data_IF_155251276901
#
_entry.id   IF_155251276901
#
_cell.length_a   1.000
_cell.length_b   1.000
_cell.length_c   1.000
_cell.angle_alpha   90.00
_cell.angle_beta   90.00
_cell.angle_gamma   90.00
#
_symmetry.space_group_name_H-M   'P 1'
#
loop_
_entity.id
_entity.type
_entity.pdbx_description
1 polymer ?
#
# COMPACT_ATOMS: atom_id res chain seq x y z
N UNK A 1 63.59 -50.84 4.34
CA UNK A 1 61.92 -51.00 3.69
C UNK A 1 62.04 -49.05 4.31
N UNK A 2 62.24 -48.22 3.29
CA UNK A 2 62.53 -46.85 3.42
C UNK A 2 61.41 -45.98 2.90
N UNK A 3 60.48 -45.03 3.42
CA UNK A 3 59.29 -44.35 3.46
C UNK A 3 60.01 -42.86 1.79
N UNK A 4 59.15 -43.32 1.06
CA UNK A 4 59.14 -42.32 0.02
C UNK A 4 57.75 -42.53 -1.10
N UNK A 5 56.96 -41.34 -1.12
CA UNK A 5 57.71 -40.01 -0.69
C UNK A 5 55.81 -39.45 -0.67
N UNK A 6 55.46 -38.27 -0.16
CA UNK A 6 54.74 -36.86 0.08
C UNK A 6 55.89 -36.20 -0.01
N UNK A 7 55.39 -35.26 -1.65
CA UNK A 7 55.92 -33.80 -1.69
C UNK A 7 56.02 -32.90 -2.95
N UNK A 8 54.94 -33.86 -3.77
CA UNK A 8 55.30 -32.82 -5.22
C UNK A 8 53.78 -32.54 -5.82
N UNK A 9 52.65 -32.28 -5.23
CA UNK A 9 51.34 -31.94 -6.03
C UNK A 9 50.95 -30.85 -5.28
N UNK A 10 50.71 -29.44 -5.09
CA UNK A 10 50.75 -28.58 -4.78
C UNK A 10 50.83 -27.22 -5.32
N UNK A 11 51.73 -26.97 -6.29
CA UNK A 11 52.23 -25.81 -7.07
C UNK A 11 51.41 -25.41 -8.16
N UNK A 12 50.48 -26.58 -9.19
CA UNK A 12 49.66 -26.20 -10.61
C UNK A 12 48.77 -26.05 -10.79
N UNK A 13 48.01 -25.28 -9.40
CA UNK A 13 46.67 -24.64 -9.64
C UNK A 13 46.80 -23.52 -9.53
N UNK A 14 47.36 -22.48 -9.14
CA UNK A 14 47.27 -21.21 -8.84
C UNK A 14 47.63 -20.51 -9.83
N UNK A 15 47.84 -20.82 -10.87
CA UNK A 15 47.99 -20.19 -12.55
C UNK A 15 46.32 -20.21 -13.76
N UNK A 16 45.33 -20.28 -13.23
CA UNK A 16 44.10 -20.96 -13.73
C UNK A 16 43.44 -19.57 -13.30
N UNK A 17 43.45 -19.02 -12.01
CA UNK A 17 42.65 -17.97 -11.90
C UNK A 17 43.04 -16.69 -12.85
N UNK A 18 43.89 -16.19 -13.68
CA UNK A 18 43.96 -15.03 -14.32
C UNK A 18 43.85 -14.89 -15.71
N UNK A 19 42.65 -15.80 -15.99
CA UNK A 19 42.01 -15.71 -17.09
C UNK A 19 40.51 -15.57 -17.80
N UNK A 20 40.29 -14.71 -16.28
CA UNK A 20 38.28 -14.34 -16.17
C UNK A 20 38.25 -12.97 -15.80
N UNK A 21 39.03 -12.24 -16.20
CA UNK A 21 39.26 -10.88 -15.96
C UNK A 21 39.56 -9.91 -17.47
N UNK A 22 38.02 -10.41 -17.99
CA UNK A 22 37.39 -9.32 -19.28
C UNK A 22 36.27 -8.96 -18.57
N UNK A 23 35.91 -7.84 -18.13
CA UNK A 23 35.62 -6.83 -17.75
C UNK A 23 35.55 -5.60 -16.82
N UNK A 24 36.03 -5.20 -16.87
CA UNK A 24 36.53 -3.56 -16.22
C UNK A 24 35.15 -2.67 -16.62
N UNK A 25 33.85 -3.53 -15.83
CA UNK A 25 33.08 -2.55 -14.94
C UNK A 25 33.56 -1.29 -15.19
N UNK A 26 33.34 -0.32 -15.70
CA UNK A 26 33.72 1.25 -15.33
C UNK A 26 32.76 1.34 -13.58
N UNK A 27 33.93 2.42 -13.81
CA UNK A 27 32.79 2.85 -12.04
C UNK A 27 31.32 3.27 -12.36
N UNK A 28 31.25 4.34 -13.26
CA UNK A 28 29.92 4.04 -13.17
C UNK A 28 28.92 2.72 -13.20
N UNK A 29 29.30 1.69 -13.93
CA UNK A 29 29.01 0.20 -13.93
C UNK A 29 28.70 -0.29 -13.07
N UNK A 30 29.91 0.17 -11.74
CA UNK A 30 29.50 -0.36 -10.90
C UNK A 30 28.90 0.39 -9.89
N UNK A 31 29.05 1.59 -9.83
CA UNK A 31 27.90 2.37 -9.15
C UNK A 31 26.25 2.55 -9.33
N UNK A 32 26.11 1.86 -11.08
CA UNK A 32 24.80 1.86 -10.91
C UNK A 32 24.51 -0.11 -10.71
N UNK A 33 25.25 -0.99 -10.64
CA UNK A 33 25.06 -2.44 -10.39
C UNK A 33 24.81 -1.79 -8.58
N UNK A 34 25.75 -1.27 -7.48
CA UNK A 34 25.29 -1.18 -6.48
C UNK A 34 24.04 0.14 -5.93
N UNK A 35 23.72 0.63 -7.13
CA UNK A 35 22.56 1.24 -6.94
C UNK A 35 20.98 0.66 -6.87
N UNK A 36 21.38 -0.46 -8.63
CA UNK A 36 20.41 -1.34 -8.91
C UNK A 36 20.06 -2.63 -7.67
N UNK A 37 21.07 -2.77 -6.99
CA UNK A 37 20.78 -3.92 -5.92
C UNK A 37 20.08 -3.29 -4.10
N UNK A 38 20.74 -1.52 -4.38
CA UNK A 38 20.23 -1.24 -2.90
C UNK A 38 19.00 -1.23 -3.35
N UNK A 39 18.09 -0.90 -4.50
CA UNK A 39 16.77 -0.27 -4.84
C UNK A 39 15.95 -1.61 -4.55
N UNK A 40 16.57 -2.61 -5.14
CA UNK A 40 15.85 -4.13 -5.10
C UNK A 40 15.46 -4.15 -2.93
N UNK A 41 16.58 -3.92 -2.25
CA UNK A 41 17.00 -4.02 -0.59
C UNK A 41 15.89 -3.21 -0.05
N UNK A 42 15.54 -1.93 -0.81
CA UNK A 42 15.09 -1.26 -0.71
C UNK A 42 13.97 -1.09 -0.65
N UNK A 43 12.94 -1.91 -2.05
CA UNK A 43 11.83 -1.90 -2.13
C UNK A 43 11.32 -3.37 -1.34
N UNK A 44 12.09 -4.53 -0.98
CA UNK A 44 11.87 -5.03 0.05
C UNK A 44 11.39 -4.75 1.44
N UNK A 45 12.31 -3.50 1.88
CA UNK A 45 12.43 -3.17 3.22
C UNK A 45 10.68 -1.99 3.17
N UNK A 46 10.31 -1.62 2.05
CA UNK A 46 9.15 -0.89 1.93
C UNK A 46 8.38 -1.48 1.97
N UNK A 47 8.35 -3.05 1.80
CA UNK A 47 7.04 -3.60 2.39
C UNK A 47 7.15 -4.50 3.33
N UNK A 48 8.04 -4.53 4.12
CA UNK A 48 8.15 -5.05 5.54
C UNK A 48 7.81 -3.50 6.09
N UNK A 49 8.02 -2.45 6.24
CA UNK A 49 7.83 -0.92 6.61
C UNK A 49 5.96 -0.53 6.49
N UNK A 50 5.46 -1.22 5.17
CA UNK A 50 4.32 -1.12 5.12
C UNK A 50 3.02 -2.31 5.86
N UNK A 51 3.57 -3.47 5.99
CA UNK A 51 2.95 -4.53 6.15
C UNK A 51 2.94 -4.55 7.47
N UNK A 52 4.51 -5.38 7.98
CA UNK A 52 4.70 -5.68 9.60
C UNK A 52 5.27 -4.46 10.51
N UNK A 53 6.10 -3.27 10.09
CA UNK A 53 6.36 -2.59 11.31
C UNK A 53 5.64 -1.73 12.14
N UNK A 54 5.85 -1.36 13.33
CA UNK A 54 4.63 -0.23 13.86
C UNK A 54 4.74 0.74 12.57
N UNK A 55 3.58 1.24 13.00
CA UNK A 55 3.20 2.27 11.90
C UNK A 55 4.09 3.80 12.26
N UNK A 56 4.53 4.14 13.20
CA UNK A 56 5.38 5.35 13.29
C UNK A 56 7.14 5.33 13.38
N UNK A 57 7.15 4.34 13.50
CA UNK A 57 8.57 3.29 13.23
C UNK A 57 8.50 3.99 11.37
N UNK A 58 7.47 3.41 10.81
CA UNK A 58 7.20 3.23 9.33
C UNK A 58 7.18 4.62 8.67
N UNK A 59 6.60 5.41 9.16
CA UNK A 59 6.71 6.69 9.62
C UNK A 59 7.69 7.51 9.25
N UNK A 60 8.70 7.07 10.21
CA UNK A 60 10.09 7.79 10.32
C UNK A 60 10.89 7.74 9.12
N UNK A 61 10.79 6.37 8.68
CA UNK A 61 11.12 5.34 7.99
C UNK A 61 11.24 6.57 6.41
N UNK A 62 9.82 6.31 6.29
CA UNK A 62 9.33 6.90 4.65
C UNK A 62 9.75 8.20 4.60
N UNK A 63 9.61 9.13 5.86
CA UNK A 63 9.80 10.45 5.95
C UNK A 63 11.78 10.63 5.59
N UNK A 64 11.87 9.67 6.13
CA UNK A 64 13.44 10.23 6.22
C UNK A 64 14.01 9.59 4.47
N UNK A 65 13.65 9.03 4.01
CA UNK A 65 13.73 7.83 2.82
C UNK A 65 13.34 8.91 1.68
N UNK A 66 12.31 9.55 1.86
CA UNK A 66 11.27 10.39 1.01
C UNK A 66 12.42 11.88 0.82
N UNK A 67 12.58 12.15 2.22
CA UNK A 67 13.30 13.66 1.95
C UNK A 67 14.45 13.57 1.47
N UNK A 68 15.54 12.51 1.22
CA UNK A 68 16.91 11.95 0.66
C UNK A 68 16.65 11.82 -0.91
N UNK A 69 15.04 11.36 -1.42
CA UNK A 69 14.91 11.21 -2.53
C UNK A 69 13.27 11.41 -3.36
N UNK A 70 13.22 12.75 -3.68
CA UNK A 70 12.50 13.72 -3.17
C UNK A 70 11.78 12.99 -5.02
N UNK A 71 11.59 12.49 -5.84
CA UNK A 71 11.45 12.34 -6.98
C UNK A 71 10.52 11.01 -7.22
N UNK A 72 11.05 10.32 -6.00
CA UNK A 72 10.73 8.95 -5.95
C UNK A 72 9.29 8.69 -5.39
N UNK A 73 8.14 8.68 -6.40
CA UNK A 73 6.78 8.86 -5.73
C UNK A 73 6.48 7.49 -4.98
N UNK A 74 7.32 6.25 -5.22
CA UNK A 74 7.01 5.16 -4.28
C UNK A 74 7.24 5.37 -2.83
N UNK A 75 8.39 6.14 -2.50
CA UNK A 75 8.58 6.57 -0.95
C UNK A 75 7.31 7.45 -0.28
N UNK A 76 6.91 8.09 -1.14
CA UNK A 76 5.98 9.33 -1.21
C UNK A 76 4.75 8.27 -0.65
N UNK A 77 4.57 7.74 -1.77
CA UNK A 77 2.93 7.09 -0.87
C UNK A 77 3.41 5.89 -0.35
N UNK A 78 4.47 5.56 -0.08
CA UNK A 78 4.82 4.61 1.42
C UNK A 78 4.89 5.81 2.67
N UNK A 79 5.12 7.14 2.70
CA UNK A 79 4.79 7.81 3.74
C UNK A 79 3.14 8.17 4.20
N UNK A 80 2.48 8.50 2.88
CA UNK A 80 1.14 8.70 3.07
C UNK A 80 0.26 7.61 3.39
N UNK A 81 0.43 6.20 2.94
CA UNK A 81 0.10 4.96 3.42
C UNK A 81 0.18 4.89 5.48
N UNK A 82 1.14 5.35 5.57
CA UNK A 82 2.16 4.53 6.98
C UNK A 82 1.56 5.83 7.79
N UNK A 83 1.34 7.17 7.08
CA UNK A 83 0.41 8.22 8.18
C UNK A 83 -0.75 7.60 8.37
N UNK A 84 -2.14 7.09 7.09
CA UNK A 84 -3.10 6.48 7.40
C UNK A 84 -3.10 5.66 8.68
N UNK A 85 -1.90 4.68 8.64
CA UNK A 85 -1.98 3.33 9.36
C UNK A 85 -1.43 3.72 10.99
N UNK A 86 -0.83 4.83 11.16
CA UNK A 86 -0.70 5.54 12.37
C UNK A 86 -1.40 6.79 12.85
N UNK A 87 -2.57 6.32 12.77
CA UNK A 87 -3.63 7.46 12.89
C UNK A 87 -3.54 8.56 12.70
N UNK A 88 -2.83 9.27 12.04
CA UNK A 88 -2.72 10.58 11.20
C UNK A 88 -3.00 10.95 9.81
N UNK A 89 -4.66 11.10 9.85
CA UNK A 89 -5.41 11.12 8.79
C UNK A 89 -4.96 12.44 8.08
N UNK A 90 -4.87 13.90 8.87
CA UNK A 90 -4.36 15.32 8.34
C UNK A 90 -3.00 14.98 8.00
N UNK A 91 -2.41 14.61 8.50
CA UNK A 91 -1.12 14.56 8.13
C UNK A 91 -0.93 13.60 6.50
N UNK A 92 -1.60 12.74 6.56
CA UNK A 92 -1.83 11.71 5.44
C UNK A 92 -2.69 12.05 4.21
N UNK A 93 -3.37 12.48 4.54
CA UNK A 93 -4.23 13.64 3.43
C UNK A 93 -3.39 14.79 2.62
N UNK A 94 -2.49 15.75 3.05
CA UNK A 94 -1.31 16.20 3.07
C UNK A 94 -0.62 15.38 2.27
N UNK A 95 -0.05 14.68 2.24
CA UNK A 95 1.13 13.79 1.95
C UNK A 95 0.86 13.14 0.57
N UNK A 96 -0.89 12.46 0.52
CA UNK A 96 -1.39 12.54 -0.45
C UNK A 96 -1.61 13.14 -1.62
N UNK A 97 -2.08 14.18 -0.79
CA UNK A 97 -2.31 15.71 -2.16
C UNK A 97 -0.98 16.10 -2.93
N UNK A 98 0.20 15.45 -2.00
CA UNK A 98 1.81 16.11 -2.44
C UNK A 98 2.03 14.83 -3.75
N UNK A 99 1.65 13.48 -3.42
CA UNK A 99 1.70 12.43 -4.57
C UNK A 99 0.45 12.83 -5.47
N UNK A 100 -0.28 13.04 -5.17
CA UNK A 100 -1.39 13.46 -6.52
C UNK A 100 -0.42 14.60 -7.47
N UNK A 101 0.33 15.64 -7.18
CA UNK A 101 1.28 16.62 -7.77
C UNK A 101 2.04 16.13 -8.32
N UNK A 102 2.69 14.55 -7.97
CA UNK A 102 3.98 13.79 -8.62
C UNK A 102 3.85 13.26 -9.93
N UNK A 103 4.68 13.16 -11.25
CA UNK A 103 4.44 12.42 -11.84
C UNK A 103 4.29 11.07 -12.02
N UNK A 104 3.82 10.09 -12.31
CA UNK A 104 3.03 9.00 -12.19
C UNK A 104 2.25 8.10 -11.20
N UNK A 105 1.67 9.84 -10.53
CA UNK A 105 0.13 9.51 -9.67
C UNK A 105 -0.59 9.15 -10.89
N UNK A 106 -1.88 8.22 -10.11
CA UNK A 106 -3.10 7.40 -10.88
C UNK A 106 -4.28 7.65 -9.72
N UNK A 107 -5.18 6.89 -10.21
CA UNK A 107 -6.72 6.51 -9.75
C UNK A 107 -6.47 5.96 -8.42
N UNK A 108 -5.53 4.89 -8.36
CA UNK A 108 -5.16 4.98 -6.50
C UNK A 108 -4.82 5.49 -5.52
N UNK A 109 -4.12 6.54 -6.05
CA UNK A 109 -3.60 7.29 -5.27
C UNK A 109 -4.43 8.55 -5.07
N UNK A 110 -5.62 8.71 -6.03
CA UNK A 110 -6.89 9.31 -5.78
C UNK A 110 -7.47 8.90 -4.71
N UNK A 111 -8.39 7.62 -4.99
CA UNK A 111 -8.75 6.88 -3.47
C UNK A 111 -8.13 6.97 -2.61
N UNK A 112 -6.60 6.65 -2.47
CA UNK A 112 -6.47 6.88 -1.22
C UNK A 112 -6.37 7.99 -0.68
N UNK A 113 -6.68 9.07 -1.44
CA UNK A 113 -6.40 10.58 -0.91
C UNK A 113 -8.04 10.82 -0.22
N UNK A 114 -9.03 10.34 -0.59
CA UNK A 114 -10.08 10.28 -0.50
C UNK A 114 -10.72 9.35 0.99
N UNK A 115 -10.07 8.37 1.06
CA UNK A 115 -9.50 7.58 2.80
C UNK A 115 -9.30 8.77 3.53
N UNK A 116 -7.84 9.28 3.10
CA UNK A 116 -7.18 9.72 4.32
C UNK A 116 -8.11 11.26 4.36
N UNK A 117 -9.00 11.79 3.63
CA UNK A 117 -9.80 12.73 3.70
C UNK A 117 -11.01 12.63 4.33
N UNK A 118 -11.57 11.73 4.72
CA UNK A 118 -13.00 10.55 5.30
C UNK A 118 -12.70 10.80 6.57
N UNK A 119 -11.93 10.23 6.86
CA UNK A 119 -10.64 9.65 8.02
C UNK A 119 -10.33 11.55 8.82
N UNK A 120 -10.03 12.22 8.22
CA UNK A 120 -9.98 13.65 8.29
C UNK A 120 -11.08 14.51 8.86
N UNK A 121 -12.35 14.04 8.43
CA UNK A 121 -13.42 14.61 8.71
C UNK A 121 -13.89 15.62 7.17
N UNK A 122 -13.23 15.37 6.33
CA UNK A 122 -13.35 16.20 5.27
C UNK A 122 -14.46 15.36 3.99
N UNK A 123 -15.44 15.75 4.09
CA UNK A 123 -16.01 14.82 3.59
C UNK A 123 -16.41 15.26 1.67
N UNK A 124 -16.84 16.94 2.11
CA UNK A 124 -17.21 17.38 0.96
C UNK A 124 -15.81 17.24 -0.40
N UNK A 125 -14.65 17.44 0.39
CA UNK A 125 -13.50 17.44 -0.60
C UNK A 125 -13.42 15.68 -0.87
N UNK A 126 -13.56 14.77 0.33
CA UNK A 126 -13.25 13.48 -0.26
C UNK A 126 -14.12 13.44 -1.15
N UNK A 127 -15.35 13.66 -1.85
CA UNK A 127 -16.71 13.53 -2.83
C UNK A 127 -16.07 14.09 -3.55
N UNK A 128 -15.41 15.27 -3.88
CA UNK A 128 -14.95 15.65 -5.05
C UNK A 128 -14.05 15.18 -5.43
N UNK A 129 -12.85 14.44 -4.77
CA UNK A 129 -12.06 13.33 -5.14
C UNK A 129 -12.72 12.27 -5.59
N UNK A 130 -13.18 11.76 -5.50
CA UNK A 130 -14.21 10.43 -5.96
C UNK A 130 -14.99 10.70 -7.05
N UNK A 131 -15.12 11.85 -7.78
CA UNK A 131 -15.95 12.00 -8.48
C UNK A 131 -14.71 12.72 -9.25
N UNK A 132 -13.88 12.37 -9.43
CA UNK A 132 -12.47 12.79 -10.49
C UNK A 132 -12.26 11.21 -11.10
N UNK A 133 -12.53 10.16 -9.78
CA UNK A 133 -12.13 8.54 -10.34
C UNK A 133 -12.94 8.48 -11.37
N UNK A 134 -12.65 8.15 -13.09
CA UNK A 134 -13.66 7.42 -13.98
C UNK A 134 -14.19 5.71 -13.37
N UNK A 135 -15.55 5.90 -14.06
CA UNK A 135 -16.03 4.78 -14.21
C UNK A 135 -15.65 3.55 -14.11
N UNK A 136 -14.65 3.73 -14.93
CA UNK A 136 -13.82 2.15 -15.40
C UNK A 136 -12.78 1.89 -14.66
N UNK A 137 -12.37 2.39 -13.39
CA UNK A 137 -11.71 2.36 -12.35
C UNK A 137 -12.49 1.85 -11.11
N UNK A 138 -12.67 0.57 -11.21
CA UNK A 138 -13.47 -0.68 -9.95
C UNK A 138 -13.19 -1.06 -9.25
N UNK A 139 -12.70 -0.51 -8.28
CA UNK A 139 -12.38 -0.87 -6.80
C UNK A 139 -12.94 -1.03 -5.57
N UNK A 140 -12.75 -2.16 -5.20
CA UNK A 140 -13.11 -2.45 -3.48
C UNK A 140 -13.16 -0.93 -2.82
N UNK A 141 -11.61 -0.50 -2.52
CA UNK A 141 -11.79 0.59 -1.63
C UNK A 141 -12.91 1.78 -2.41
N UNK A 142 -12.62 2.22 -3.58
CA UNK A 142 -13.36 3.10 -4.22
C UNK A 142 -14.91 2.81 -3.62
N UNK A 143 -15.25 1.75 -3.72
CA UNK A 143 -16.70 1.78 -3.82
C UNK A 143 -17.34 1.85 -2.10
N UNK A 144 -16.43 1.32 -1.57
CA UNK A 144 -16.84 1.24 -0.55
C UNK A 144 -16.76 2.67 0.35
N UNK A 145 -16.02 3.75 -0.09
CA UNK A 145 -15.61 4.88 0.12
C UNK A 145 -17.00 5.94 -0.17
N UNK A 146 -17.12 5.72 -1.84
CA UNK A 146 -18.49 6.06 -2.07
C UNK A 146 -19.96 6.01 -1.15
N UNK A 147 -19.69 4.66 -1.38
CA UNK A 147 -21.07 4.29 -0.40
C UNK A 147 -21.02 5.02 0.61
N UNK A 148 -19.96 5.13 1.71
CA UNK A 148 -19.98 6.13 2.77
C UNK A 148 -20.32 7.54 2.83
N UNK A 149 -19.94 8.12 2.01
CA UNK A 149 -20.20 9.43 1.36
C UNK A 149 -21.77 9.13 1.08
N UNK A 150 -22.38 9.06 0.25
CA UNK A 150 -23.49 8.58 -0.10
C UNK A 150 -24.48 8.34 0.93
N UNK A 151 -24.05 7.51 2.06
CA UNK A 151 -24.84 7.44 3.21
C UNK A 151 -24.77 8.66 4.29
N UNK A 152 -23.52 9.39 4.44
CA UNK A 152 -23.01 10.44 5.22
C UNK A 152 -23.87 11.67 4.40
N UNK A 153 -24.37 11.37 3.53
CA UNK A 153 -24.87 12.48 2.54
C UNK A 153 -27.01 12.29 2.41
N UNK A 154 -27.48 10.90 2.94
CA UNK A 154 -28.82 10.34 3.04
C UNK A 154 -29.19 10.29 1.63
N UNK A 155 -28.11 9.91 0.71
CA UNK A 155 -28.33 9.23 -0.78
C UNK A 155 -28.46 7.63 -0.51
N UNK A 156 -29.52 7.08 0.54
CA UNK A 156 -29.64 6.06 0.77
C UNK A 156 -29.28 4.83 -0.02
N UNK A 157 -30.22 4.83 -1.12
CA UNK A 157 -30.73 4.03 -2.36
C UNK A 157 -29.26 3.98 -3.02
N UNK A 158 -28.56 5.28 -3.31
CA UNK A 158 -26.90 5.31 -3.97
C UNK A 158 -26.03 4.22 -3.03
N UNK A 159 -25.97 4.93 -1.81
CA UNK A 159 -25.48 3.75 -0.56
C UNK A 159 -25.80 2.39 -0.68
N UNK A 160 -26.66 2.03 -0.71
CA UNK A 160 -27.15 0.82 -0.76
C UNK A 160 -26.29 -0.13 -1.93
N UNK A 161 -26.55 0.84 -2.96
CA UNK A 161 -26.24 0.42 -4.65
C UNK A 161 -24.60 0.20 -4.25
N UNK A 162 -23.69 1.15 -3.81
CA UNK A 162 -22.22 1.03 -3.62
C UNK A 162 -21.94 -0.08 -2.68
N UNK A 163 -22.42 -0.31 -1.44
CA UNK A 163 -22.16 -0.90 -0.43
C UNK A 163 -22.22 -2.55 -1.12
N UNK A 164 -23.41 -2.98 -2.01
CA UNK A 164 -23.74 -3.87 -2.77
C UNK A 164 -22.59 -4.00 -3.83
N UNK A 165 -22.00 -3.16 -4.68
CA UNK A 165 -20.45 -3.20 -5.65
C UNK A 165 -19.69 -3.58 -4.59
N UNK A 166 -19.39 -3.10 -3.75
CA UNK A 166 -18.32 -2.79 -2.85
C UNK A 166 -17.86 -4.95 -2.51
N UNK A 167 -19.20 -5.27 -1.17
CA UNK A 167 -19.25 -6.29 -1.07
C UNK A 167 -18.97 -7.76 -2.21
N UNK A 168 -19.33 -7.52 -3.43
CA UNK A 168 -19.08 -8.38 -4.59
C UNK A 168 -17.65 -8.30 -4.86
N UNK A 169 -16.82 -7.16 -4.60
CA UNK A 169 -15.83 -7.27 -5.14
C UNK A 169 -14.20 -7.23 -4.34
N UNK A 170 -14.64 -8.17 -3.05
CA UNK A 170 -13.84 -8.33 -2.00
C UNK A 170 -14.10 -10.08 -1.52
N UNK A 171 -13.44 -10.82 -1.04
CA UNK A 171 -13.30 -12.29 -0.62
C UNK A 171 -13.43 -11.71 0.83
N UNK A 172 -13.46 -10.40 1.55
CA UNK A 172 -13.16 -10.14 2.72
C UNK A 172 -14.14 -9.04 3.21
N UNK A 173 -15.42 -9.01 3.15
CA UNK A 173 -16.30 -8.22 3.14
C UNK A 173 -16.63 -7.91 4.57
N UNK A 174 -16.47 -8.25 5.68
CA UNK A 174 -17.14 -8.49 6.64
C UNK A 174 -17.09 -6.79 7.18
N UNK A 175 -15.90 -6.22 7.26
CA UNK A 175 -16.12 -4.91 7.38
C UNK A 175 -17.18 -3.48 6.75
N UNK A 176 -16.78 -3.82 5.68
CA UNK A 176 -17.95 -3.10 4.96
C UNK A 176 -19.34 -3.75 5.18
N UNK A 177 -20.12 -4.64 4.94
CA UNK A 177 -21.31 -5.50 5.37
C UNK A 177 -21.27 -5.17 7.15
N UNK A 178 -20.55 -4.68 7.95
CA UNK A 178 -21.15 -4.25 9.24
C UNK A 178 -21.19 -2.73 9.01
N UNK A 179 -20.75 -2.02 8.02
CA UNK A 179 -21.04 -0.68 7.90
C UNK A 179 -22.01 -0.50 7.37
N UNK A 180 -22.25 -1.38 6.06
CA UNK A 180 -23.75 -1.26 5.72
C UNK A 180 -24.96 -2.18 6.65
N UNK A 181 -24.78 -2.43 7.69
CA UNK A 181 -25.75 -3.21 8.67
C UNK A 181 -25.87 -1.91 9.55
N UNK A 182 -24.97 -0.84 10.13
CA UNK A 182 -25.22 0.27 10.52
C UNK A 182 -26.09 1.41 9.84
N UNK A 183 -25.91 1.37 8.72
CA UNK A 183 -26.90 2.38 7.89
C UNK A 183 -27.90 1.99 8.29
N UNK A 184 -28.40 0.38 7.83
CA UNK A 184 -29.55 -0.18 7.70
C UNK A 184 -29.97 0.03 9.48
N UNK A 185 -29.35 0.02 9.97
CA UNK A 185 -29.93 0.35 11.83
C UNK A 185 -30.44 1.58 11.96
N UNK A 186 -29.77 2.69 11.44
CA UNK A 186 -29.81 4.09 12.00
C UNK A 186 -31.01 4.24 11.41
N UNK A 187 -31.41 3.75 9.88
CA UNK A 187 -32.67 3.91 9.21
C UNK A 187 -33.83 3.29 9.86
N UNK A 188 -33.99 2.44 10.71
CA UNK A 188 -34.48 1.75 10.95
C UNK A 188 -34.96 0.66 10.58
N UNK A 189 -34.25 -0.15 9.43
CA UNK A 189 -34.70 -1.48 8.83
C UNK A 189 -33.98 -2.23 9.54
N UNK A 190 -34.29 -2.69 10.62
CA UNK A 190 -33.40 -3.51 11.74
C UNK A 190 -33.18 -5.01 11.00
N UNK A 191 -34.35 -5.23 10.44
CA UNK A 191 -34.44 -7.19 9.29
C UNK A 191 -33.06 -7.00 8.99
N UNK A 192 -32.61 -5.87 8.26
CA UNK A 192 -31.75 -6.14 6.57
C UNK A 192 -30.64 -5.82 8.06
N UNK A 193 -30.35 -4.54 8.45
CA UNK A 193 -29.39 -4.55 9.63
C UNK A 193 -29.12 -5.90 10.20
N UNK A 194 -29.67 -6.46 10.69
CA UNK A 194 -29.31 -8.11 11.55
C UNK A 194 -28.64 -8.98 10.58
N UNK A 195 -29.19 -9.08 9.21
CA UNK A 195 -29.23 -9.94 7.92
C UNK A 195 -27.91 -9.44 8.06
N UNK A 196 -27.44 -8.25 7.78
CA UNK A 196 -25.69 -7.76 7.27
C UNK A 196 -25.23 -7.88 8.41
N UNK A 197 -25.12 -7.62 9.56
CA UNK A 197 -24.14 -8.64 10.84
C UNK A 197 -24.56 -9.83 10.81
N UNK A 198 -25.36 -10.80 10.75
CA UNK A 198 -24.44 -11.70 10.38
C UNK A 198 -24.23 -13.03 9.60
N UNK A 199 -24.18 -12.18 8.21
CA UNK A 199 -23.37 -12.02 7.16
C UNK A 199 -22.06 -11.76 7.45
N UNK A 200 -21.46 -10.38 7.62
CA UNK A 200 -20.49 -10.17 8.42
C UNK A 200 -19.71 -11.27 9.16
N UNK A 201 -20.16 -11.61 10.57
CA UNK A 201 -20.14 -12.15 11.44
C UNK A 201 -19.69 -14.08 10.72
N UNK A 202 -20.19 -14.46 9.65
CA UNK A 202 -19.71 -15.55 8.51
C UNK A 202 -18.83 -15.45 8.23
N UNK A 203 -18.22 -14.53 7.78
CA UNK A 203 -16.99 -14.25 7.31
C UNK A 203 -15.71 -13.91 8.10
N UNK A 204 -15.68 -13.38 9.26
CA UNK A 204 -15.09 -12.67 10.45
C UNK A 204 -16.08 -12.90 11.49
N UNK A 205 -15.85 -14.16 12.29
CA UNK A 205 -16.19 -14.39 14.00
C UNK A 205 -15.70 -13.22 14.93
N UNK A 206 -14.85 -12.89 14.56
CA UNK A 206 -14.07 -11.50 15.32
C UNK A 206 -14.27 -10.11 15.69
N UNK A 207 -15.08 -10.04 14.67
CA UNK A 207 -15.61 -8.72 14.35
C UNK A 207 -16.57 -8.21 15.93
#
# INVERSE_FOLDING_TARGET
>A
MRKVGFLSLVIGSALLLTACNDGNLSDQEVERALKDVNVIDETNLNDVMLTVADPDEAVAYFQKTSAQNPDRIDLRRGLAASLVRAKKPRLAATAWQQVLAMPGANNDDRVEYADALIRSNQWSEAESQLDKVPPTHETFKRYRLEAMIADANKDWDKADSFYEVAVGLTTKPSGTLNNWGYSKLTRGNYAEAERLFGEALDYDASM
#
